data_IF_326245301656
#
_entry.id   IF_326245301656
#
_cell.length_a   1.000
_cell.length_b   1.000
_cell.length_c   1.000
_cell.angle_alpha   90.00
_cell.angle_beta   90.00
_cell.angle_gamma   90.00
#
_symmetry.space_group_name_H-M   'P 1'
#
loop_
_entity.id
_entity.type
_entity.pdbx_description
1 polymer ?
#
# COMPACT_ATOMS: atom_id res chain seq x y z
N UNK A 1 27.49 21.91 18.31
CA UNK A 1 26.36 22.53 18.95
C UNK A 1 26.01 21.55 20.25
N UNK A 2 26.13 21.61 21.45
CA UNK A 2 26.99 20.87 22.93
C UNK A 2 25.89 21.31 23.51
N UNK A 3 24.32 21.05 23.02
CA UNK A 3 23.19 21.21 24.09
C UNK A 3 22.28 20.05 23.76
N UNK A 4 22.02 19.15 25.24
CA UNK A 4 21.31 18.01 25.20
C UNK A 4 19.83 18.75 25.09
N UNK A 5 19.16 18.10 24.19
CA UNK A 5 17.30 18.46 23.30
C UNK A 5 16.55 18.27 24.66
N UNK A 6 15.50 18.63 24.81
CA UNK A 6 14.00 18.71 25.97
C UNK A 6 13.51 17.47 25.20
N UNK A 7 13.30 17.47 23.94
CA UNK A 7 12.52 16.49 23.55
C UNK A 7 13.22 15.82 22.32
N UNK A 8 13.13 14.58 21.71
CA UNK A 8 13.47 14.06 20.44
C UNK A 8 12.37 12.82 20.06
N UNK A 9 12.24 13.19 18.99
CA UNK A 9 10.86 12.50 18.16
C UNK A 9 11.36 11.03 16.87
N UNK A 10 10.59 10.73 16.91
CA UNK A 10 10.81 10.13 15.42
C UNK A 10 9.55 9.34 14.99
N UNK A 11 9.65 9.08 13.62
CA UNK A 11 8.54 8.53 13.05
C UNK A 11 8.84 6.90 12.67
N UNK A 12 7.99 6.11 12.84
CA UNK A 12 8.50 4.58 12.31
C UNK A 12 7.15 4.03 11.48
N UNK A 13 7.70 3.66 10.29
CA UNK A 13 6.36 2.95 9.71
C UNK A 13 6.80 1.38 9.17
N UNK A 14 6.37 1.24 9.94
CA UNK A 14 5.95 -0.53 9.34
C UNK A 14 5.17 -1.23 8.49
N UNK A 15 5.46 -1.71 7.66
CA UNK A 15 5.20 -2.86 6.15
C UNK A 15 5.31 -4.09 6.16
N UNK A 16 4.12 -4.92 6.05
CA UNK A 16 3.94 -6.00 5.90
C UNK A 16 2.82 -6.41 4.97
N UNK A 17 2.93 -7.28 4.35
CA UNK A 17 1.78 -7.97 3.87
C UNK A 17 1.19 -9.26 4.55
N UNK A 18 1.69 -9.90 5.45
CA UNK A 18 1.15 -10.83 6.43
C UNK A 18 1.08 -9.78 7.76
N UNK A 19 -0.56 -9.86 8.30
CA UNK A 19 -1.15 -8.93 9.62
C UNK A 19 -0.43 -9.30 10.54
N UNK A 20 0.23 -10.59 10.99
CA UNK A 20 0.38 -11.22 12.56
C UNK A 20 2.31 -10.61 12.31
N UNK A 21 2.76 -10.22 11.28
CA UNK A 21 3.80 -9.70 11.18
C UNK A 21 4.23 -8.34 11.63
N UNK A 22 3.37 -7.66 11.38
CA UNK A 22 2.94 -6.29 11.93
C UNK A 22 2.77 -6.62 13.20
N UNK A 23 1.77 -7.20 13.81
CA UNK A 23 1.49 -7.63 15.38
C UNK A 23 2.98 -7.60 15.97
N UNK A 24 3.56 -8.29 15.40
CA UNK A 24 4.72 -8.94 16.32
C UNK A 24 5.71 -8.02 16.45
N UNK A 25 5.83 -7.18 15.10
CA UNK A 25 6.70 -6.54 14.70
C UNK A 25 6.29 -4.66 15.63
N UNK A 26 5.02 -4.70 16.11
CA UNK A 26 4.62 -3.23 16.89
C UNK A 26 5.22 -3.91 18.36
N UNK A 27 4.91 -5.10 18.99
CA UNK A 27 5.44 -5.84 19.48
C UNK A 27 6.80 -5.66 20.38
N UNK A 28 7.19 -6.36 19.51
CA UNK A 28 8.78 -5.65 19.29
C UNK A 28 9.31 -4.06 19.34
N UNK A 29 9.10 -3.71 18.90
CA UNK A 29 9.00 -2.17 18.75
C UNK A 29 8.70 -1.44 20.40
N UNK A 30 7.59 -1.93 20.85
CA UNK A 30 7.31 -1.40 22.00
C UNK A 30 8.19 -1.94 23.02
N UNK A 31 8.30 -3.08 23.46
CA UNK A 31 9.65 -3.64 24.15
C UNK A 31 10.78 -3.22 24.50
N UNK A 32 11.55 -3.18 22.91
CA UNK A 32 12.63 -2.52 22.80
C UNK A 32 12.82 -1.02 23.38
N UNK A 33 11.78 -0.03 22.57
CA UNK A 33 11.67 1.04 23.46
C UNK A 33 11.24 1.15 24.95
N UNK A 34 10.17 0.70 25.44
CA UNK A 34 10.28 0.52 26.91
C UNK A 34 11.66 -0.05 27.73
N UNK A 35 12.15 -0.85 27.01
CA UNK A 35 13.70 -1.60 27.75
C UNK A 35 14.95 -0.58 27.32
N UNK A 36 14.52 -0.18 26.22
CA UNK A 36 15.73 1.49 26.51
C UNK A 36 15.58 2.73 27.43
N UNK A 37 13.98 2.48 27.35
CA UNK A 37 13.99 3.91 28.36
C UNK A 37 14.29 3.32 30.08
N UNK A 38 14.16 2.27 30.33
CA UNK A 38 14.23 1.37 31.61
C UNK A 38 15.93 2.02 31.46
N UNK A 39 16.93 1.19 30.65
CA UNK A 39 18.30 1.36 30.75
C UNK A 39 19.03 2.67 30.68
N UNK A 40 18.45 3.51 29.85
CA UNK A 40 18.94 4.60 30.00
C UNK A 40 17.98 6.36 31.58
N UNK A 41 17.35 5.19 32.06
CA UNK A 41 16.72 6.06 33.53
C UNK A 41 17.68 5.55 34.57
N UNK A 42 17.99 3.88 34.23
CA UNK A 42 19.20 3.74 35.24
C UNK A 42 20.53 4.21 35.33
N UNK A 43 21.27 4.31 33.92
CA UNK A 43 22.29 4.89 33.86
C UNK A 43 22.43 6.56 33.76
N UNK A 44 20.90 7.11 34.18
CA UNK A 44 21.47 9.02 34.62
C UNK A 44 21.98 8.98 35.71
N UNK A 45 23.05 10.38 36.00
CA UNK A 45 23.69 10.43 36.90
C UNK A 45 23.20 11.49 37.63
N UNK A 46 21.97 12.16 37.17
CA UNK A 46 20.79 13.46 37.54
C UNK A 46 20.09 13.66 36.78
N UNK A 47 19.32 14.68 37.39
CA UNK A 47 17.74 15.40 37.17
C UNK A 47 16.65 13.92 36.76
N UNK A 48 15.74 14.78 36.16
CA UNK A 48 14.72 13.67 35.97
C UNK A 48 14.73 12.95 35.30
N UNK A 49 13.28 11.39 35.37
CA UNK A 49 13.74 10.38 34.07
C UNK A 49 13.04 10.64 33.01
N UNK A 50 13.86 10.32 31.90
CA UNK A 50 13.34 10.15 30.74
C UNK A 50 11.48 9.59 30.35
N UNK A 51 10.79 10.48 29.92
CA UNK A 51 9.85 9.87 29.69
C UNK A 51 9.63 9.57 28.11
N UNK A 52 8.74 8.25 27.85
CA UNK A 52 8.35 7.81 26.46
C UNK A 52 6.76 8.08 26.66
N UNK A 53 6.68 8.52 25.39
CA UNK A 53 5.18 8.70 24.58
C UNK A 53 5.03 8.05 23.12
N UNK A 54 4.49 6.76 22.99
CA UNK A 54 4.49 5.94 21.71
C UNK A 54 2.88 6.40 21.30
N UNK A 55 2.99 7.10 20.00
CA UNK A 55 1.39 6.95 19.69
C UNK A 55 1.37 6.86 18.32
N UNK A 56 0.39 5.58 17.82
CA UNK A 56 0.12 5.08 16.77
C UNK A 56 -0.68 5.88 15.61
N UNK A 57 -0.13 6.34 14.89
CA UNK A 57 -0.99 7.44 14.16
C UNK A 57 -1.50 6.57 12.81
N UNK A 58 -1.27 5.66 12.64
CA UNK A 58 -1.78 5.12 11.43
C UNK A 58 -1.90 3.63 11.80
N UNK A 59 -3.08 2.88 11.31
CA UNK A 59 -2.60 1.74 11.02
C UNK A 59 -3.87 1.03 9.88
N UNK A 60 -3.53 1.09 9.19
CA UNK A 60 -3.63 0.66 8.04
C UNK A 60 -3.58 -1.20 7.69
N UNK A 61 -4.70 -2.04 7.18
CA UNK A 61 -5.07 -3.29 7.36
C UNK A 61 -4.35 -3.67 6.55
N UNK A 62 -3.44 -4.90 6.63
CA UNK A 62 -2.81 -5.68 5.39
C UNK A 62 -3.30 -6.64 4.67
N UNK A 63 -2.67 -7.41 3.63
CA UNK A 63 -3.29 -8.62 2.97
C UNK A 63 -2.51 -8.77 2.11
N UNK A 64 -2.71 -9.79 1.40
CA UNK A 64 -2.42 -10.19 -0.41
C UNK A 64 -3.45 -11.03 -0.79
N UNK A 65 -3.21 -10.92 -2.23
CA UNK A 65 -4.01 -11.70 -3.00
C UNK A 65 -3.55 -12.80 -3.73
N UNK A 66 -3.91 -13.94 -3.78
CA UNK A 66 -2.61 -14.97 -4.80
C UNK A 66 -3.25 -14.74 -5.89
N UNK A 67 -2.09 -15.00 -6.87
CA UNK A 67 -2.16 -14.52 -8.26
C UNK A 67 -2.82 -15.74 -8.94
N UNK A 68 -3.16 -16.89 -8.51
CA UNK A 68 -4.12 -17.58 -9.45
C UNK A 68 -5.79 -17.05 -9.32
N UNK A 69 -6.09 -16.25 -8.25
CA UNK A 69 -7.53 -15.52 -8.07
C UNK A 69 -7.97 -15.28 -9.79
N UNK A 70 -9.07 -15.43 -9.97
CA UNK A 70 -9.63 -14.95 -11.39
C UNK A 70 -9.42 -13.61 -11.79
N UNK A 71 -9.63 -12.99 -11.17
CA UNK A 71 -9.76 -11.49 -11.01
C UNK A 71 -8.39 -10.94 -11.62
N UNK A 72 -7.18 -11.64 -10.51
CA UNK A 72 -5.88 -11.35 -10.84
C UNK A 72 -5.74 -11.95 -12.17
N UNK A 73 -5.94 -13.09 -13.05
CA UNK A 73 -5.61 -13.57 -14.02
C UNK A 73 -6.37 -12.92 -15.10
N UNK A 74 -7.71 -12.03 -15.07
CA UNK A 74 -8.08 -11.48 -15.76
C UNK A 74 -7.57 -10.13 -15.82
N UNK A 75 -6.53 -9.59 -14.87
CA UNK A 75 -5.89 -8.40 -14.94
C UNK A 75 -5.04 -8.61 -15.95
N UNK A 76 -4.15 -9.58 -15.27
CA UNK A 76 -2.97 -9.90 -16.00
C UNK A 76 -3.05 -10.24 -17.65
N UNK A 77 -3.95 -11.04 -18.25
CA UNK A 77 -4.48 -10.96 -19.73
C UNK A 77 -4.87 -9.89 -20.47
N UNK A 78 -6.08 -8.89 -19.45
CA UNK A 78 -6.19 -7.91 -20.18
C UNK A 78 -5.13 -6.42 -20.34
N UNK A 79 -4.06 -6.48 -19.33
CA UNK A 79 -2.95 -5.82 -19.53
C UNK A 79 -2.06 -6.14 -20.77
N UNK A 80 -1.88 -7.30 -20.59
CA UNK A 80 -1.57 -8.15 -22.09
C UNK A 80 -1.85 -7.71 -23.21
N UNK A 81 -3.36 -7.91 -23.65
CA UNK A 81 -4.30 -8.08 -24.45
C UNK A 81 -4.16 -6.02 -24.69
N UNK A 82 -3.73 -4.82 -23.97
CA UNK A 82 -2.96 -3.64 -24.14
C UNK A 82 -1.75 -3.57 -24.47
N UNK A 83 -1.24 -4.95 -25.13
CA UNK A 83 0.27 -4.87 -25.26
C UNK A 83 1.19 -4.16 -24.70
N UNK A 84 1.28 -4.60 -22.92
CA UNK A 84 1.85 -4.00 -22.13
C UNK A 84 2.04 -5.04 -21.31
N UNK A 85 3.59 -5.58 -20.72
CA UNK A 85 4.21 -7.09 -19.99
C UNK A 85 3.06 -6.26 -18.30
N UNK A 86 2.20 -7.39 -17.79
CA UNK A 86 2.26 -6.97 -16.23
C UNK A 86 3.28 -7.11 -15.39
N UNK A 87 3.04 -6.01 -14.42
CA UNK A 87 3.86 -6.73 -13.35
C UNK A 87 3.47 -6.00 -11.56
N UNK A 88 3.58 -7.42 -11.42
CA UNK A 88 2.76 -7.64 -9.98
C UNK A 88 3.66 -7.32 -9.05
N UNK A 89 3.15 -5.85 -8.21
CA UNK A 89 3.57 -5.17 -6.94
C UNK A 89 3.17 -5.58 -6.10
N UNK A 90 3.35 -5.14 -5.07
CA UNK A 90 3.04 -4.49 -3.43
C UNK A 90 3.08 -3.36 -3.24
N UNK A 91 2.05 -2.37 -2.71
CA UNK A 91 1.66 -1.39 -2.66
C UNK A 91 0.37 -1.21 -1.54
N UNK A 92 0.61 0.09 -0.74
CA UNK A 92 -0.24 0.78 0.37
C UNK A 92 -1.62 1.15 -0.77
N UNK A 93 -2.66 0.72 -1.11
CA UNK A 93 -3.58 1.32 -1.35
C UNK A 93 -4.99 1.06 -1.06
N UNK A 94 -6.44 1.77 -1.47
CA UNK A 94 -7.58 1.15 -1.29
C UNK A 94 -7.73 -0.37 -1.05
N UNK A 95 -6.99 -1.25 -2.11
CA UNK A 95 -7.28 -2.42 -2.30
C UNK A 95 -7.08 -2.77 -0.81
N UNK A 96 -6.37 -2.40 0.11
CA UNK A 96 -5.94 -3.21 1.18
C UNK A 96 -7.11 -3.30 2.24
N UNK A 97 -8.36 -2.46 2.04
CA UNK A 97 -9.22 -2.87 2.71
C UNK A 97 -10.00 -4.16 2.33
N UNK A 98 -10.73 -3.92 1.16
CA UNK A 98 -11.47 -5.80 0.78
C UNK A 98 -9.89 -6.53 0.71
N UNK A 99 -8.95 -6.85 0.56
CA UNK A 99 -7.90 -7.93 0.79
C UNK A 99 -8.16 -8.37 2.03
N UNK A 100 -7.97 -7.09 2.80
CA UNK A 100 -7.95 -7.36 4.70
C UNK A 100 -9.29 -8.02 4.92
N UNK A 101 -10.33 -8.26 4.29
CA UNK A 101 -11.90 -8.54 4.37
C UNK A 101 -11.57 -10.48 3.75
N UNK A 102 -10.65 -10.24 2.88
CA UNK A 102 -10.81 -11.97 2.18
C UNK A 102 -11.76 -11.53 0.72
N UNK A 103 -11.47 -10.09 0.63
CA UNK A 103 -12.50 -10.03 -0.89
C UNK A 103 -11.31 -9.54 -1.69
N UNK A 104 -10.99 -10.32 -2.86
CA UNK A 104 -10.28 -9.89 -4.08
C UNK A 104 -9.99 -8.47 -4.78
N UNK A 105 -8.79 -8.18 -4.77
CA UNK A 105 -8.84 -6.78 -4.90
C UNK A 105 -7.37 -6.40 -5.92
N UNK A 106 -8.05 -5.90 -6.94
CA UNK A 106 -6.22 -5.17 -7.28
C UNK A 106 -6.56 -3.49 -7.58
N UNK A 107 -5.27 -3.36 -7.58
CA UNK A 107 -5.31 -1.68 -8.28
C UNK A 107 -4.18 -1.67 -9.27
N UNK A 108 -5.18 -0.95 -10.29
CA UNK A 108 -4.46 -0.99 -11.40
C UNK A 108 -3.59 0.94 -11.80
N UNK A 109 -2.81 0.93 -12.68
CA UNK A 109 -1.97 1.98 -12.98
C UNK A 109 -3.17 3.13 -13.66
N UNK A 110 -2.71 4.34 -13.05
CA UNK A 110 -3.60 5.19 -13.67
C UNK A 110 -3.00 5.59 -15.04
N UNK A 111 -2.07 5.61 -15.95
CA UNK A 111 -1.58 5.40 -17.01
C UNK A 111 -0.74 7.12 -17.09
N UNK A 112 -0.42 7.29 -18.48
CA UNK A 112 0.29 8.57 -18.67
C UNK A 112 1.60 8.28 -18.28
N UNK A 113 2.60 9.68 -17.85
CA UNK A 113 4.17 9.65 -17.56
C UNK A 113 4.17 10.20 -16.50
N UNK A 114 4.69 9.63 -15.50
CA UNK A 114 4.83 11.10 -14.30
C UNK A 114 6.49 10.85 -13.36
N UNK A 115 6.88 11.25 -12.81
CA UNK A 115 8.40 10.81 -11.66
C UNK A 115 7.88 12.11 -10.69
N UNK A 116 9.13 11.62 -9.68
CA UNK A 116 8.87 12.56 -8.34
C UNK A 116 7.82 12.20 -7.18
N UNK A 117 7.44 10.65 -6.90
CA UNK A 117 5.87 10.38 -6.49
C UNK A 117 6.34 10.83 -5.32
N UNK A 118 5.26 11.73 -4.34
CA UNK A 118 5.66 12.12 -3.04
C UNK A 118 6.28 12.77 -2.27
N UNK A 119 6.82 13.82 -3.50
CA UNK A 119 7.97 15.15 -3.32
C UNK A 119 7.25 16.12 -3.80
N UNK A 120 7.60 17.40 -3.90
CA UNK A 120 7.26 18.54 -4.70
C UNK A 120 7.46 18.99 -5.51
N UNK A 121 8.31 18.20 -5.82
CA UNK A 121 8.30 18.24 -7.62
C UNK A 121 7.74 17.42 -8.51
N UNK A 122 6.49 16.54 -7.71
CA UNK A 122 5.80 15.42 -8.30
C UNK A 122 4.96 16.08 -9.70
N UNK A 123 5.35 15.37 -10.82
CA UNK A 123 4.45 15.55 -11.64
C UNK A 123 4.23 14.27 -12.31
N UNK A 124 3.19 14.68 -12.97
CA UNK A 124 2.09 13.83 -14.38
C UNK A 124 1.86 14.45 -15.48
N UNK A 125 1.83 13.76 -16.24
CA UNK A 125 1.78 14.09 -18.07
C UNK A 125 0.58 13.14 -18.38
N UNK A 126 -0.26 13.33 -18.63
CA UNK A 126 -1.25 12.59 -19.60
C UNK A 126 -0.93 12.14 -20.82
N UNK A 127 -0.42 11.46 -21.04
CA UNK A 127 -0.02 10.69 -22.06
C UNK A 127 -0.24 9.71 -22.22
N UNK A 128 -1.62 9.49 -23.38
CA UNK A 128 -1.57 7.99 -23.26
C UNK A 128 -2.94 7.15 -22.44
N UNK A 129 -3.62 8.66 -21.55
CA UNK A 129 -3.75 7.95 -20.32
C UNK A 129 -5.29 7.49 -20.35
N UNK A 130 -6.15 7.58 -21.57
CA UNK A 130 -7.08 7.15 -21.99
C UNK A 130 -6.81 5.63 -22.01
N UNK A 131 -5.67 4.90 -22.14
CA UNK A 131 -5.58 3.36 -22.27
C UNK A 131 -5.73 3.29 -20.89
N UNK A 132 -5.28 3.37 -20.10
CA UNK A 132 -5.91 3.35 -18.45
C UNK A 132 -7.22 2.59 -18.20
N UNK A 133 -7.74 3.81 -18.93
CA UNK A 133 -9.26 3.58 -18.43
C UNK A 133 -10.06 2.70 -19.58
N UNK A 134 -9.42 2.46 -20.71
CA UNK A 134 -9.71 1.14 -21.60
C UNK A 134 -9.55 -0.03 -20.49
N UNK A 135 -8.46 0.02 -20.22
CA UNK A 135 -7.58 -1.12 -19.25
C UNK A 135 -9.16 -1.59 -18.07
N UNK A 136 -9.05 -0.24 -17.48
CA UNK A 136 -10.15 -0.68 -16.40
C UNK A 136 -11.63 -1.22 -16.78
N UNK A 137 -12.38 -0.84 -18.23
CA UNK A 137 -13.08 -1.16 -18.76
C UNK A 137 -13.48 -2.61 -18.88
N UNK A 138 -11.86 -3.18 -19.63
CA UNK A 138 -11.81 -4.45 -19.78
C UNK A 138 -12.38 -5.52 -18.54
N UNK A 139 -11.22 -4.70 -17.57
CA UNK A 139 -11.32 -5.62 -16.52
C UNK A 139 -12.96 -5.92 -15.78
N UNK A 140 -13.09 -4.58 -16.05
CA UNK A 140 -14.66 -4.64 -15.34
C UNK A 140 -15.71 -5.76 -16.56
N UNK A 141 -15.93 -5.53 -17.96
CA UNK A 141 -16.23 -6.31 -18.48
C UNK A 141 -15.85 -8.15 -18.51
N UNK A 142 -14.97 -7.99 -18.16
CA UNK A 142 -14.01 -9.26 -17.90
C UNK A 142 -14.70 -10.32 -17.11
N UNK A 143 -14.84 -9.39 -16.04
CA UNK A 143 -15.55 -9.54 -14.18
C UNK A 143 -16.67 -9.93 -14.23
N UNK A 144 -18.01 -9.24 -14.85
CA UNK A 144 -19.00 -8.96 -15.05
C UNK A 144 -20.12 -9.89 -15.56
N UNK A 145 -18.83 -10.22 -17.02
CA UNK A 145 -19.66 -11.03 -18.25
C UNK A 145 -20.08 -9.56 -19.49
N UNK A 146 -20.91 -10.06 -20.26
CA UNK A 146 -21.39 -9.66 -21.67
C UNK A 146 -22.27 -10.18 -21.89
N UNK A 147 -23.75 -9.85 -21.85
CA UNK A 147 -24.53 -10.80 -22.26
C UNK A 147 -24.82 -10.74 -23.52
N UNK A 148 -24.79 -12.40 -24.28
CA UNK A 148 -24.13 -11.95 -26.19
C UNK A 148 -25.78 -11.26 -26.82
N UNK A 149 -26.78 -11.20 -26.28
CA UNK A 149 -28.08 -10.79 -26.71
C UNK A 149 -27.57 -8.83 -27.00
N UNK A 150 -27.04 -8.31 -26.39
CA UNK A 150 -26.25 -7.39 -26.78
C UNK A 150 -24.94 -6.98 -27.92
N UNK A 151 -24.20 -7.75 -27.58
CA UNK A 151 -23.32 -7.90 -28.81
C UNK A 151 -23.98 -7.45 -30.03
N UNK A 152 -25.28 -8.40 -30.70
CA UNK A 152 -25.38 -8.27 -31.81
C UNK A 152 -26.15 -6.95 -32.64
N UNK A 153 -26.24 -6.02 -31.04
CA UNK A 153 -26.65 -4.74 -31.24
C UNK A 153 -25.63 -3.77 -31.62
N UNK A 154 -24.30 -4.08 -31.40
CA UNK A 154 -23.60 -2.96 -31.84
C UNK A 154 -22.41 -3.66 -33.11
N UNK A 155 -23.04 -4.97 -33.90
CA UNK A 155 -22.03 -5.19 -35.04
C UNK A 155 -22.69 -4.60 -36.23
N UNK A 156 -23.80 -4.66 -36.11
CA UNK A 156 -24.83 -3.79 -37.13
C UNK A 156 -24.68 -1.98 -37.24
#
# INVERSE_FOLDING_TARGET
>A
INSIPFKSSMQIDIRSVEPYRLDAMEEILFNSMQSALKDQNEMKRSGPDLKLTINKIGDRPSGKVDESVPLIQRTIAATQHMGVEPRLTIGSTNSNIPISLGIPAVTIGRGGDGAGAHSLDEWWLNKDGYKSIQLALLILLSETGINSLDLKNFLD
#
